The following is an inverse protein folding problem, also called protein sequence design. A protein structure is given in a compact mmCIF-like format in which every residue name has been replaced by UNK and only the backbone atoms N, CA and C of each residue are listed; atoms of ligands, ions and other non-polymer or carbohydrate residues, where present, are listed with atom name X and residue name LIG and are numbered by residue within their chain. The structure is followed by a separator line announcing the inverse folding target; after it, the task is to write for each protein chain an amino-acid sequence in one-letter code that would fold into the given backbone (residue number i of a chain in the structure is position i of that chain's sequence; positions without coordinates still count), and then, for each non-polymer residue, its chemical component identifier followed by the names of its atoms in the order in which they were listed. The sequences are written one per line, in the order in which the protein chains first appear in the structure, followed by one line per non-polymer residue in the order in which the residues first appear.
data_IF_733602920761
#
_entry.id   IF_733602920761
#
_cell.length_a   1.000
_cell.length_b   1.000
_cell.length_c   1.000
_cell.angle_alpha   90.00
_cell.angle_beta   90.00
_cell.angle_gamma   90.00
#
_symmetry.space_group_name_H-M   'P 1'
#
loop_
_entity.id
_entity.type
_entity.pdbx_description
1 polymer ?
#
# COMPACT_ATOMS: atom_id res chain seq x y z
N UNK A 1 25.99 -4.64 -45.73
CA UNK A 1 24.30 -4.07 -45.89
C UNK A 1 23.79 -3.30 -44.53
N UNK A 2 24.20 -2.01 -44.49
CA UNK A 2 24.29 -1.14 -42.86
C UNK A 2 22.70 -1.12 -42.84
N UNK A 3 21.60 -2.14 -42.63
CA UNK A 3 20.16 -2.43 -42.37
C UNK A 3 19.83 -1.34 -40.90
N UNK A 4 19.65 -0.60 -40.99
CA UNK A 4 19.34 0.77 -40.12
C UNK A 4 18.39 0.00 -38.97
N UNK A 5 18.77 -0.31 -37.88
CA UNK A 5 18.29 -0.89 -36.81
C UNK A 5 17.46 -0.28 -36.08
N UNK A 6 16.43 0.08 -36.67
CA UNK A 6 15.21 0.42 -35.81
C UNK A 6 14.32 -0.35 -34.67
N UNK A 7 14.78 -0.85 -33.37
CA UNK A 7 14.35 -1.35 -32.82
C UNK A 7 12.97 -1.73 -32.77
N UNK A 8 12.24 -2.93 -32.40
CA UNK A 8 10.73 -2.96 -32.58
C UNK A 8 10.26 -3.51 -30.98
N UNK A 9 9.39 -2.63 -30.11
CA UNK A 9 8.94 -3.02 -29.35
C UNK A 9 8.07 -4.40 -29.51
N UNK A 10 8.15 -5.48 -29.19
CA UNK A 10 7.59 -7.13 -29.25
C UNK A 10 6.04 -7.31 -28.35
N UNK A 11 6.09 -6.71 -26.71
CA UNK A 11 5.64 -7.03 -25.73
C UNK A 11 5.65 -6.03 -24.16
N UNK A 12 5.41 -6.44 -23.75
CA UNK A 12 5.71 -5.19 -22.07
C UNK A 12 4.99 -6.80 -21.06
N UNK A 13 5.63 -6.74 -19.92
CA UNK A 13 5.48 -7.11 -18.42
C UNK A 13 5.58 -6.01 -17.56
N UNK A 14 4.28 -5.80 -16.71
CA UNK A 14 4.26 -4.88 -15.85
C UNK A 14 4.18 -5.81 -14.40
N UNK A 15 5.50 -5.64 -13.06
CA UNK A 15 5.06 -6.36 -12.01
C UNK A 15 4.62 -5.19 -11.12
N UNK A 16 4.63 -5.52 -9.59
CA UNK A 16 4.77 -4.66 -8.48
C UNK A 16 4.26 -5.49 -7.60
N UNK A 17 4.82 -5.31 -6.31
CA UNK A 17 4.32 -5.89 -4.83
C UNK A 17 2.45 -4.96 -4.75
N UNK A 18 1.74 -5.12 -3.68
CA UNK A 18 0.66 -4.98 -3.61
C UNK A 18 0.50 -5.81 -2.56
N UNK A 19 -0.39 -4.70 -1.53
CA UNK A 19 -0.71 -5.37 -0.12
C UNK A 19 -1.98 -5.85 -0.58
N UNK A 20 -2.75 -7.29 0.05
CA UNK A 20 -3.32 -8.01 -0.45
C UNK A 20 -4.03 -8.84 0.90
N UNK A 21 -5.42 -9.09 0.83
CA UNK A 21 -6.10 -10.05 1.67
C UNK A 21 -6.34 -10.94 0.72
N UNK A 22 -5.59 -12.48 1.04
CA UNK A 22 -5.52 -13.34 -0.35
C UNK A 22 -5.71 -14.43 1.40
N UNK A 23 -6.78 -15.86 0.71
CA UNK A 23 -7.05 -17.07 1.74
C UNK A 23 -5.99 -17.76 1.06
N UNK A 24 -5.56 -18.86 2.03
CA UNK A 24 -4.83 -19.57 2.29
C UNK A 24 -6.03 -21.06 1.75
N UNK A 25 -5.43 -22.24 1.84
CA UNK A 25 -6.32 -23.82 1.44
C UNK A 25 -6.91 -24.16 2.66
N UNK A 26 -6.51 -23.43 3.30
CA UNK A 26 -7.62 -23.87 4.83
C UNK A 26 -8.39 -23.13 5.14
N UNK A 27 -8.47 -21.89 4.28
CA UNK A 27 -9.86 -20.83 3.97
C UNK A 27 -9.60 -19.66 4.83
N UNK A 28 -8.14 -19.89 5.75
CA UNK A 28 -7.83 -18.91 6.69
C UNK A 28 -7.43 -17.26 5.40
N UNK A 29 -7.86 -16.20 6.04
CA UNK A 29 -7.12 -14.80 5.91
C UNK A 29 -6.09 -14.25 6.27
N UNK A 30 -5.23 -14.30 4.81
CA UNK A 30 -3.43 -13.80 5.61
C UNK A 30 -3.51 -12.22 4.57
N UNK A 31 -3.01 -11.46 5.34
CA UNK A 31 -2.61 -10.04 4.52
C UNK A 31 -1.02 -10.22 4.25
N UNK A 32 -1.23 -10.40 3.15
CA UNK A 32 0.16 -10.40 2.47
C UNK A 32 0.62 -8.89 1.52
N UNK A 33 2.19 -8.91 1.79
CA UNK A 33 2.51 -7.79 0.25
C UNK A 33 3.19 -8.66 -0.35
N UNK A 34 2.63 -9.15 -1.77
CA UNK A 34 2.90 -9.92 -2.76
C UNK A 34 3.24 -9.41 -4.23
N UNK A 35 4.26 -9.54 -4.20
CA UNK A 35 4.70 -9.60 -6.12
C UNK A 35 3.90 -9.93 -6.80
N UNK A 36 3.40 -9.43 -7.73
CA UNK A 36 2.19 -9.12 -8.71
C UNK A 36 2.37 -9.07 -9.84
N UNK A 37 1.60 -9.39 -10.50
CA UNK A 37 1.57 -9.78 -12.60
C UNK A 37 0.43 -8.77 -12.75
N UNK A 38 0.90 -7.35 -12.89
CA UNK A 38 -0.59 -6.73 -13.34
C UNK A 38 -0.75 -6.76 -14.79
N UNK A 39 0.08 -6.51 -15.62
CA UNK A 39 -0.51 -6.65 -17.04
C UNK A 39 0.86 -7.63 -17.71
N UNK A 40 0.35 -8.09 -18.78
CA UNK A 40 1.33 -8.87 -19.75
C UNK A 40 0.81 -9.30 -21.45
N UNK A 41 1.35 -8.92 -22.29
CA UNK A 41 1.00 -8.65 -23.31
C UNK A 41 2.35 -8.70 -24.00
N UNK A 42 1.56 -9.60 -24.97
CA UNK A 42 2.88 -9.80 -26.40
C UNK A 42 2.30 -9.69 -27.50
N UNK A 43 2.61 -8.67 -28.58
CA UNK A 43 1.77 -8.17 -30.22
C UNK A 43 1.76 -9.26 -30.75
N UNK A 44 0.54 -9.13 -31.56
CA UNK A 44 -0.64 -10.47 -31.92
C UNK A 44 0.29 -11.74 -32.53
N UNK A 45 0.96 -10.20 -33.49
CA UNK A 45 1.54 -11.29 -34.99
C UNK A 45 3.10 -12.04 -34.37
N UNK A 46 3.31 -11.98 -32.59
CA UNK A 46 4.77 -12.10 -32.07
C UNK A 46 3.90 -13.63 -30.59
N UNK A 47 2.76 -13.57 -30.91
CA UNK A 47 2.60 -14.80 -29.75
C UNK A 47 2.56 -16.00 -30.26
N UNK A 48 2.89 -16.73 -28.97
CA UNK A 48 2.87 -18.24 -29.38
C UNK A 48 4.70 -18.67 -29.94
N UNK A 49 5.21 -17.43 -30.28
CA UNK A 49 6.65 -17.93 -30.36
C UNK A 49 8.16 -17.91 -29.31
N UNK A 50 7.22 -17.85 -28.14
CA UNK A 50 7.92 -18.01 -27.33
C UNK A 50 8.06 -16.83 -26.51
N UNK A 51 8.18 -16.03 -27.01
CA UNK A 51 8.80 -14.45 -26.29
C UNK A 51 8.08 -14.44 -25.36
N UNK A 52 6.88 -14.68 -24.80
CA UNK A 52 6.30 -14.52 -23.46
C UNK A 52 6.95 -15.56 -22.23
N UNK A 53 7.43 -16.29 -22.46
CA UNK A 53 7.94 -17.11 -21.53
C UNK A 53 9.79 -16.84 -21.35
N UNK A 54 10.81 -15.39 -22.09
CA UNK A 54 11.47 -15.17 -22.32
C UNK A 54 11.24 -13.97 -21.45
N UNK A 55 10.34 -12.96 -21.63
CA UNK A 55 10.11 -11.92 -21.05
C UNK A 55 9.61 -12.12 -19.25
N UNK A 56 9.11 -13.48 -19.25
CA UNK A 56 8.19 -13.95 -17.87
C UNK A 56 9.76 -14.68 -17.23
N UNK A 57 10.39 -15.17 -17.94
CA UNK A 57 11.63 -15.70 -16.61
C UNK A 57 12.73 -14.56 -16.17
N UNK A 58 12.79 -13.63 -17.54
CA UNK A 58 13.55 -12.71 -17.20
C UNK A 58 13.28 -11.80 -15.95
N UNK A 59 12.03 -11.69 -15.95
CA UNK A 59 11.20 -11.04 -14.63
C UNK A 59 11.49 -12.07 -13.34
N UNK A 60 10.96 -13.37 -13.34
CA UNK A 60 11.28 -14.19 -12.32
C UNK A 60 12.93 -13.88 -11.80
N UNK A 61 13.86 -14.07 -12.65
CA UNK A 61 15.28 -13.88 -12.50
C UNK A 61 15.90 -12.58 -11.97
N UNK A 62 15.16 -11.47 -12.41
CA UNK A 62 15.69 -10.23 -11.71
C UNK A 62 14.62 -9.66 -10.53
N UNK A 63 13.53 -10.61 -10.12
CA UNK A 63 12.96 -10.12 -8.89
C UNK A 63 13.23 -11.27 -8.15
N UNK A 64 13.95 -11.93 -8.59
CA UNK A 64 14.47 -13.16 -7.59
C UNK A 64 13.77 -13.94 -6.82
N UNK A 65 12.36 -14.44 -7.45
CA UNK A 65 10.96 -14.86 -6.89
C UNK A 65 10.66 -16.24 -7.94
N UNK A 66 9.88 -17.09 -7.26
CA UNK A 66 9.46 -18.43 -8.54
C UNK A 66 7.73 -17.99 -9.07
N UNK A 67 7.64 -18.33 -9.81
CA UNK A 67 6.08 -18.33 -10.57
C UNK A 67 5.16 -18.56 -9.41
N UNK A 68 5.04 -19.57 -8.40
CA UNK A 68 4.31 -20.00 -7.14
C UNK A 68 3.74 -18.62 -6.38
N UNK A 69 5.29 -18.13 -6.52
CA UNK A 69 4.92 -17.08 -5.11
C UNK A 69 4.45 -15.39 -6.08
N UNK A 70 3.98 -15.27 -7.08
CA UNK A 70 2.85 -14.22 -7.83
C UNK A 70 1.30 -14.16 -7.83
N UNK A 71 1.21 -13.14 -7.16
CA UNK A 71 -0.14 -13.20 -7.60
C UNK A 71 -0.54 -12.44 -8.95
N UNK A 72 -1.49 -13.41 -9.16
CA UNK A 72 -2.24 -12.84 -10.57
C UNK A 72 -3.45 -11.46 -10.87
N UNK A 73 -3.39 -10.80 -10.84
CA UNK A 73 -4.23 -9.41 -11.26
C UNK A 73 -5.08 -10.08 -12.57
N UNK A 74 -6.64 -9.91 -12.26
CA UNK A 74 -7.47 -10.71 -13.50
C UNK A 74 -7.04 -11.57 -14.85
N UNK A 75 -6.28 -13.05 -14.32
CA UNK A 75 -5.73 -13.36 -16.14
C UNK A 75 -6.41 -13.82 -16.98
N UNK A 76 -6.16 -13.90 -17.69
CA UNK A 76 -6.63 -14.01 -19.13
C UNK A 76 -6.78 -15.75 -19.31
N UNK A 77 -7.79 -16.62 -20.02
CA UNK A 77 -7.05 -17.63 -20.19
C UNK A 77 -6.18 -17.96 -21.18
N UNK A 78 -5.48 -17.30 -22.15
CA UNK A 78 -4.34 -17.28 -22.44
C UNK A 78 -3.29 -17.37 -21.63
N UNK A 79 -2.95 -16.42 -20.36
CA UNK A 79 -2.17 -16.35 -19.49
C UNK A 79 -2.24 -17.74 -18.79
N UNK A 80 -3.16 -17.97 -18.03
CA UNK A 80 -3.96 -19.01 -17.26
C UNK A 80 -3.36 -20.50 -17.75
N UNK A 81 -3.33 -20.50 -19.07
CA UNK A 81 -2.99 -21.91 -19.80
C UNK A 81 -1.16 -21.35 -20.38
N UNK A 82 -0.63 -20.51 -20.66
CA UNK A 82 0.59 -20.09 -20.45
C UNK A 82 1.75 -20.67 -19.03
N UNK A 83 0.84 -20.55 -18.06
CA UNK A 83 1.29 -20.63 -16.65
C UNK A 83 1.63 -21.89 -16.12
N UNK A 84 0.53 -22.44 -16.84
CA UNK A 84 0.06 -24.39 -16.12
C UNK A 84 1.30 -24.99 -17.63
N UNK A 85 1.05 -24.44 -18.84
CA UNK A 85 2.14 -25.08 -19.67
C UNK A 85 3.97 -24.73 -19.13
N UNK A 86 3.73 -23.96 -19.09
CA UNK A 86 5.75 -23.07 -18.45
C UNK A 86 6.01 -23.02 -17.62
N UNK A 87 5.55 -23.37 -16.09
CA UNK A 87 5.53 -22.98 -15.10
C UNK A 87 4.67 -24.51 -14.11
N UNK A 88 3.91 -25.26 -14.42
CA UNK A 88 3.22 -26.07 -13.61
C UNK A 88 2.59 -25.63 -13.03
N UNK A 89 1.80 -24.41 -13.25
CA UNK A 89 0.51 -23.78 -12.23
C UNK A 89 -1.05 -24.13 -12.38
N UNK A 90 -1.23 -25.18 -11.77
CA UNK A 90 -2.74 -25.34 -11.77
C UNK A 90 -3.42 -26.06 -11.12
N UNK A 91 -3.33 -26.01 -9.81
CA UNK A 91 -3.99 -25.51 -8.19
C UNK A 91 -4.21 -24.03 -8.32
N UNK A 92 -4.95 -23.56 -8.46
CA UNK A 92 -5.66 -21.94 -7.83
C UNK A 92 -6.37 -22.47 -6.20
N UNK A 93 -5.87 -21.44 -5.71
CA UNK A 93 -6.98 -21.01 -4.26
C UNK A 93 -7.93 -20.09 -4.70
N UNK A 94 -9.45 -20.21 -4.85
CA UNK A 94 -10.01 -19.44 -4.34
C UNK A 94 -10.13 -17.77 -3.69
N UNK A 95 -10.39 -16.83 -4.25
CA UNK A 95 -9.96 -15.93 -4.06
C UNK A 95 -11.10 -14.88 -3.81
N UNK A 96 -11.47 -14.53 -2.98
CA UNK A 96 -13.02 -13.09 -3.46
C UNK A 96 -13.03 -12.24 -3.83
N UNK A 97 -11.80 -11.47 -4.16
CA UNK A 97 -10.79 -10.37 -5.02
C UNK A 97 -10.55 -10.55 -6.71
N UNK A 98 -9.72 -10.15 -7.41
CA UNK A 98 -10.03 -10.48 -8.75
C UNK A 98 -8.65 -10.90 -8.98
N UNK A 99 -7.63 -11.04 -7.61
CA UNK A 99 -6.79 -11.15 -8.04
C UNK A 99 -6.57 -13.43 -8.15
N UNK A 100 -5.54 -14.04 -8.43
CA UNK A 100 -5.42 -15.42 -8.56
C UNK A 100 -3.70 -16.07 -7.85
N UNK A 101 -4.32 -17.01 -6.87
CA UNK A 101 -2.94 -16.74 -6.13
C UNK A 101 -2.75 -19.21 -6.90
N UNK A 102 -1.66 -19.37 -6.31
CA UNK A 102 -1.74 -20.98 -6.38
C UNK A 102 -1.32 -21.77 -4.91
N UNK A 103 -1.64 -22.97 -4.92
CA UNK A 103 -1.35 -23.79 -3.84
C UNK A 103 0.09 -23.43 -2.58
N UNK A 104 1.20 -23.07 -3.76
CA UNK A 104 2.14 -23.19 -3.46
C UNK A 104 2.86 -21.67 -3.11
N UNK A 105 1.61 -20.94 -3.45
CA UNK A 105 2.15 -19.19 -2.76
C UNK A 105 2.58 -19.07 -1.16
N UNK A 106 1.90 -19.59 -0.74
CA UNK A 106 2.15 -19.56 1.27
C UNK A 106 3.35 -20.07 1.50
N UNK A 107 3.98 -20.99 1.13
CA UNK A 107 5.36 -21.83 1.40
C UNK A 107 6.23 -21.14 1.87
N UNK A 108 6.52 -20.17 0.91
CA UNK A 108 7.40 -19.35 0.35
C UNK A 108 7.91 -17.83 0.71
N UNK A 109 6.54 -17.45 0.99
CA UNK A 109 6.14 -15.94 1.14
C UNK A 109 6.24 -15.95 3.02
N UNK A 110 6.07 -17.03 3.61
CA UNK A 110 6.67 -17.03 5.31
C UNK A 110 8.09 -17.08 5.33
N UNK A 111 8.88 -17.00 4.78
CA UNK A 111 10.41 -16.69 4.67
C UNK A 111 11.22 -14.97 5.06
N UNK A 112 10.13 -14.13 4.50
CA UNK A 112 10.88 -12.72 3.94
C UNK A 112 10.19 -11.88 4.85
N UNK A 113 9.08 -12.38 5.79
CA UNK A 113 8.42 -11.69 6.52
C UNK A 113 8.81 -10.98 8.04
N UNK A 114 10.29 -10.89 7.70
CA UNK A 114 10.95 -10.56 9.12
C UNK A 114 12.09 -9.07 8.53
N UNK A 115 12.34 -8.53 7.49
CA UNK A 115 13.31 -7.83 7.06
C UNK A 115 13.41 -6.59 6.54
N UNK A 116 12.07 -6.59 5.98
CA UNK A 116 12.32 -5.08 5.24
C UNK A 116 10.70 -4.12 4.85
N UNK A 117 10.30 -4.36 6.48
CA UNK A 117 9.18 -2.93 6.46
C UNK A 117 8.91 -2.93 8.15
N UNK A 118 10.01 -2.58 8.95
CA UNK A 118 10.09 -2.81 10.21
C UNK A 118 9.10 -1.23 9.56
N UNK A 119 7.67 -1.68 10.41
CA UNK A 119 6.49 -1.06 11.09
C UNK A 119 7.56 0.22 11.86
N UNK A 120 7.76 1.88 11.63
CA UNK A 120 7.05 2.85 12.06
C UNK A 120 6.64 2.41 13.45
N UNK A 121 7.52 1.59 14.66
CA UNK A 121 6.54 1.48 15.86
C UNK A 121 6.60 2.78 16.16
N UNK A 122 5.39 3.27 16.74
CA UNK A 122 5.33 5.01 17.77
C UNK A 122 5.95 4.58 19.29
N UNK A 123 7.49 4.61 19.30
CA UNK A 123 8.11 4.77 20.28
C UNK A 123 7.43 6.09 21.51
N UNK A 124 6.56 5.44 22.40
CA UNK A 124 6.22 6.45 23.46
C UNK A 124 7.38 6.60 24.43
N UNK A 125 8.09 7.81 24.40
CA UNK A 125 9.19 8.27 25.11
C UNK A 125 8.36 8.74 26.37
N UNK A 126 9.37 8.04 27.15
CA UNK A 126 8.63 9.04 28.88
C UNK A 126 8.96 10.06 28.89
N UNK A 127 9.63 11.22 27.36
CA UNK A 127 10.28 12.17 27.72
C UNK A 127 9.18 13.39 28.26
N UNK A 128 9.71 14.56 29.04
CA UNK A 128 8.49 15.22 29.75
C UNK A 128 8.23 16.74 27.82
N UNK A 129 9.09 16.07 27.01
CA UNK A 129 9.23 16.94 26.40
C UNK A 129 7.72 16.57 24.82
N UNK A 130 7.37 15.20 25.37
CA UNK A 130 6.72 14.54 24.55
C UNK A 130 4.93 15.03 24.34
N UNK A 131 5.06 16.05 25.65
CA UNK A 131 3.26 16.59 25.34
C UNK A 131 3.43 18.06 24.85
N UNK A 132 4.36 18.29 24.28
CA UNK A 132 4.22 19.91 23.42
C UNK A 132 4.48 19.47 22.28
N UNK A 133 5.22 18.09 21.89
CA UNK A 133 5.96 18.10 20.29
C UNK A 133 5.16 16.55 19.86
N UNK A 134 4.53 16.01 20.74
CA UNK A 134 3.65 14.25 20.44
C UNK A 134 4.95 13.50 20.02
N UNK A 135 4.53 12.23 20.30
CA UNK A 135 5.31 10.94 19.70
C UNK A 135 6.28 11.36 18.63
N UNK A 136 7.18 11.13 18.50
CA UNK A 136 8.51 11.42 17.67
C UNK A 136 8.75 10.13 16.71
N UNK A 137 9.16 9.96 15.54
CA UNK A 137 9.41 8.73 14.84
C UNK A 137 10.85 9.23 14.39
N UNK A 138 11.59 7.94 15.28
CA UNK A 138 12.86 7.68 14.95
C UNK A 138 13.15 6.86 13.94
N UNK A 139 13.94 7.06 12.76
CA UNK A 139 14.00 6.39 11.73
C UNK A 139 15.58 5.53 12.27
N UNK A 140 15.56 4.57 12.32
CA UNK A 140 17.43 3.87 12.63
C UNK A 140 18.47 4.30 11.72
N UNK A 141 18.68 5.82 11.65
CA UNK A 141 20.17 5.50 11.54
C UNK A 141 21.24 5.82 12.38
N UNK A 142 21.28 5.07 13.66
CA UNK A 142 22.28 5.21 14.52
C UNK A 142 23.45 4.19 14.11
N UNK A 143 24.31 4.65 13.83
CA UNK A 143 25.49 4.77 13.62
C UNK A 143 26.71 6.06 12.73
N UNK A 144 27.32 6.45 12.88
CA UNK A 144 27.96 7.71 13.33
C UNK A 144 27.53 9.00 14.02
N UNK A 145 27.58 8.93 15.33
CA UNK A 145 28.10 10.47 15.94
C UNK A 145 28.23 10.30 17.45
N UNK A 146 28.88 9.46 17.51
CA UNK A 146 29.89 9.44 18.34
C UNK A 146 31.32 9.84 18.75
N UNK A 147 32.03 10.87 19.69
CA UNK A 147 32.75 11.22 20.16
C UNK A 147 34.02 12.61 19.35
N UNK A 148 33.90 13.40 20.20
CA UNK A 148 34.76 14.76 20.39
C UNK A 148 33.93 15.99 19.82
N UNK A 149 33.72 17.20 20.88
CA UNK A 149 35.07 17.81 21.51
C UNK A 149 34.01 18.52 22.72
N UNK A 150 35.04 18.73 23.95
CA UNK A 150 34.52 19.68 24.83
C UNK A 150 34.96 20.85 24.17
N UNK A 151 33.82 21.76 24.72
CA UNK A 151 34.04 23.31 24.48
C UNK A 151 32.95 24.05 25.29
N UNK A 152 33.27 24.97 26.37
CA UNK A 152 32.66 25.86 26.93
C UNK A 152 31.67 26.90 25.69
N UNK A 153 30.60 27.22 26.12
CA UNK A 153 29.71 28.12 25.33
C UNK A 153 28.33 28.44 26.04
N UNK A 154 27.98 29.88 26.35
CA UNK A 154 26.94 30.15 27.53
C UNK A 154 25.54 29.66 27.26
N UNK A 155 24.87 29.00 28.17
CA UNK A 155 23.06 29.18 28.05
C UNK A 155 22.30 30.23 26.75
N UNK A 156 21.26 29.98 26.34
CA UNK A 156 20.68 30.58 25.46
C UNK A 156 19.44 31.31 26.52
N UNK A 157 19.21 32.34 27.38
CA UNK A 157 18.40 33.01 27.75
C UNK A 157 16.53 33.02 27.24
N UNK A 158 16.14 32.67 28.17
CA UNK A 158 14.67 32.30 28.41
C UNK A 158 13.54 34.16 28.67
N UNK A 159 13.32 34.54 27.60
CA UNK A 159 12.54 35.68 27.25
C UNK A 159 11.31 35.81 28.69
N UNK A 160 11.38 36.74 29.31
CA UNK A 160 10.24 36.96 29.85
C UNK A 160 9.03 36.89 29.62
N UNK A 161 8.20 36.37 30.83
CA UNK A 161 6.52 36.22 30.47
C UNK A 161 6.53 37.60 30.33
N UNK A 162 5.17 37.70 29.45
CA UNK A 162 4.31 38.86 28.97
C UNK A 162 3.03 38.44 28.08
N UNK A 163 2.02 38.81 28.75
CA UNK A 163 0.71 38.73 28.19
C UNK A 163 0.61 37.43 27.34
N UNK A 164 -0.75 37.07 28.65
CA UNK A 164 -2.05 35.84 28.07
C UNK A 164 -2.81 36.57 27.76
N UNK A 165 -2.95 36.50 26.28
CA UNK A 165 -4.00 36.39 25.60
C UNK A 165 -4.18 35.45 24.03
N UNK A 166 -3.56 34.88 23.61
CA UNK A 166 -3.13 34.11 22.51
C UNK A 166 -3.33 33.07 23.18
N UNK A 167 -4.39 31.73 23.14
CA UNK A 167 -4.39 30.49 22.86
C UNK A 167 -3.89 30.09 21.32
N UNK A 168 -2.60 29.06 21.22
CA UNK A 168 -2.37 28.60 20.12
C UNK A 168 -3.63 27.64 19.61
N UNK A 169 -4.04 28.25 18.52
CA UNK A 169 -5.32 27.05 17.66
C UNK A 169 -4.51 25.88 17.07
N UNK A 170 -4.89 25.01 17.46
CA UNK A 170 -4.15 24.06 16.97
C UNK A 170 -4.11 23.58 15.57
N UNK A 171 -3.42 22.71 15.29
CA UNK A 171 -3.51 22.77 13.48
C UNK A 171 -4.09 22.27 12.76
N UNK A 172 -5.33 21.93 13.10
CA UNK A 172 -6.79 21.55 12.91
C UNK A 172 -7.71 22.37 12.58
N UNK A 173 -7.88 23.55 13.36
CA UNK A 173 -9.16 24.22 13.94
C UNK A 173 -9.63 25.04 12.40
N UNK A 174 -9.67 24.47 11.68
CA UNK A 174 -10.40 24.73 10.24
C UNK A 174 -12.11 24.37 10.66
N UNK A 175 -13.06 25.11 10.74
CA UNK A 175 -14.09 24.82 10.65
C UNK A 175 -14.66 24.09 10.24
N UNK A 176 -15.27 22.84 10.86
CA UNK A 176 -15.78 21.85 9.50
C UNK A 176 -16.96 22.16 8.62
N UNK A 177 -17.24 21.75 7.48
CA UNK A 177 -18.58 22.61 6.75
C UNK A 177 -19.64 21.57 7.32
N UNK A 178 -20.85 22.19 7.67
CA UNK A 178 -21.76 21.46 8.11
C UNK A 178 -22.05 20.38 7.18
N UNK A 179 -22.12 19.30 7.83
CA UNK A 179 -22.66 18.06 7.21
C UNK A 179 -24.54 17.33 7.45
N UNK A 180 -24.96 17.60 5.92
CA UNK A 180 -26.45 17.39 6.23
C UNK A 180 -26.96 16.44 6.96
N UNK A 181 -26.15 15.02 7.18
CA UNK A 181 -26.48 13.74 7.71
C UNK A 181 -27.08 13.93 9.09
N UNK A 182 -26.40 15.19 10.23
CA UNK A 182 -26.42 16.08 11.60
C UNK A 182 -27.39 16.37 11.88
N UNK A 183 -28.62 16.84 11.29
CA UNK A 183 -29.81 16.96 11.24
C UNK A 183 -30.56 16.24 11.51
N UNK A 184 -30.10 14.92 11.62
CA UNK A 184 -31.74 14.24 11.25
C UNK A 184 -32.03 13.18 13.05
N UNK A 185 -30.82 13.54 14.12
CA UNK A 185 -30.80 13.14 15.44
C UNK A 185 -30.96 14.10 16.25
N UNK A 186 -31.98 15.14 15.86
CA UNK A 186 -32.73 15.96 17.02
C UNK A 186 -33.93 16.84 16.72
N UNK A 187 -35.13 15.60 16.56
CA UNK A 187 -36.57 16.00 16.64
C UNK A 187 -37.18 15.64 17.98
N UNK A 188 -37.82 17.33 18.27
CA UNK A 188 -38.64 17.32 19.57
C UNK A 188 -39.29 18.20 19.20
N UNK A 189 -40.69 18.55 19.45
CA UNK A 189 -42.05 18.30 19.00
C UNK A 189 -42.16 20.04 19.25
N UNK A 190 -42.59 20.88 18.27
CA UNK A 190 -43.46 22.41 18.68
C UNK A 190 -44.07 22.37 16.83
N UNK A 191 -45.41 22.14 17.25
CA UNK A 191 -46.83 23.40 17.21
C UNK A 191 -46.96 23.51 15.33
N UNK A 192 -47.97 22.69 15.11
CA UNK A 192 -48.40 22.54 13.89
C UNK A 192 -49.88 24.06 13.99
N UNK A 193 -50.06 24.62 12.83
CA UNK A 193 -51.03 25.23 12.76
C UNK A 193 -51.81 24.43 11.25
N UNK A 194 -52.97 24.54 11.83
CA UNK A 194 -54.18 24.10 10.87
C UNK A 194 -54.34 24.75 9.52
N UNK A 195 -54.46 24.08 7.90
CA UNK A 195 -55.35 23.79 7.55
C UNK A 195 -55.91 25.34 7.10
N UNK A 196 -55.87 25.45 5.73
CA UNK A 196 -57.05 25.41 4.51
C UNK A 196 -57.48 24.85 3.49
N UNK A 197 -58.93 24.68 3.40
CA UNK A 197 -59.77 23.71 2.94
C UNK A 197 -59.56 24.20 1.21
N UNK A 198 -59.86 23.17 0.34
CA UNK A 198 -60.24 23.38 -1.20
C UNK A 198 -61.07 22.86 -1.16
N UNK A 199 -62.66 22.88 -1.14
CA UNK A 199 -63.77 22.24 -2.03
C UNK A 199 -63.51 22.48 -3.53
N UNK A 200 -64.07 21.55 -3.96
CA UNK A 200 -64.36 21.39 -5.25
C UNK A 200 -64.18 22.29 -6.56
#
# INVERSE_FOLDING_TARGET
ENGGKNGVVTGLLKVGVKSLYVFDADGETHKVNAPCVLDFYIHESRQRAGLGKVLFQYMLDQENTRAQQLAIDRPSDKLVGFLRKHYGLTQTIPQMNNFVVYEDFFEHNTSHDSTSMETAEMHFTNSPNTMLFGPQFKSNTSELRGQQTNGKNPLPTMPTIGNLHNVPVGRYAAQRPRCSMAEIIHNSPGTVPSEPQREF
#
